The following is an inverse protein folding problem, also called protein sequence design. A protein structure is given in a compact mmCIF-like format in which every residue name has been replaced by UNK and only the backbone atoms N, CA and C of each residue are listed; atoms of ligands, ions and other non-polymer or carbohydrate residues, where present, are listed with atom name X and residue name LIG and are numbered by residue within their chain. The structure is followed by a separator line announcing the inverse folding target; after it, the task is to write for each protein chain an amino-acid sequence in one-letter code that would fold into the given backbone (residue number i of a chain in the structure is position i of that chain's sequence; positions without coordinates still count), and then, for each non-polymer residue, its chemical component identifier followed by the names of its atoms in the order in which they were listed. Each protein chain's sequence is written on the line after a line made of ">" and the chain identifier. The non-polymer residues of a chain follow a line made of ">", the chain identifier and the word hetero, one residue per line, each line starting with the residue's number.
data_IF_990659045637
#
_entry.id   IF_990659045637
#
_cell.length_a   1.000
_cell.length_b   1.000
_cell.length_c   1.000
_cell.angle_alpha   90.00
_cell.angle_beta   90.00
_cell.angle_gamma   90.00
#
_symmetry.space_group_name_H-M   'P 1'
#
loop_
_entity.id
_entity.type
_entity.pdbx_description
1 polymer ?
#
# COMPACT_ATOMS: atom_id res chain seq x y z
N UNK A 1 -14.98 -0.82 3.26
CA UNK A 1 -14.31 0.30 2.77
C UNK A 1 -12.59 0.11 2.82
N UNK A 2 -11.99 0.32 1.53
CA UNK A 2 -10.69 0.38 1.67
C UNK A 2 -10.00 1.86 1.57
N UNK A 3 -9.40 2.05 2.74
CA UNK A 3 -8.58 3.90 3.00
C UNK A 3 -6.86 3.09 2.76
N UNK A 4 -6.68 4.88 2.42
CA UNK A 4 -5.31 4.54 2.25
C UNK A 4 -5.02 6.31 2.65
N UNK A 5 -4.21 6.03 3.30
CA UNK A 5 -3.28 7.76 4.00
C UNK A 5 -2.18 8.01 3.98
N UNK A 6 -1.71 8.84 2.93
CA UNK A 6 -0.57 9.51 2.67
C UNK A 6 0.31 8.01 2.54
N UNK A 7 0.40 7.40 1.42
CA UNK A 7 1.34 6.00 1.37
C UNK A 7 2.36 6.30 0.57
N UNK A 8 3.30 6.28 1.48
CA UNK A 8 4.58 5.73 0.51
C UNK A 8 5.23 4.70 0.65
N UNK A 9 5.69 4.43 -0.76
CA UNK A 9 6.73 3.31 -0.61
C UNK A 9 7.70 3.36 -1.42
N UNK A 10 8.50 2.68 -1.28
CA UNK A 10 10.14 2.57 -2.32
C UNK A 10 10.71 1.10 -2.28
N UNK A 11 11.51 0.78 -3.72
CA UNK A 11 12.48 -0.13 -4.23
C UNK A 11 13.90 0.28 -4.07
N UNK A 12 14.27 0.36 -2.49
CA UNK A 12 15.39 0.63 -2.09
C UNK A 12 15.17 2.22 -2.02
N UNK A 13 16.41 2.92 -2.16
CA UNK A 13 16.24 4.41 -2.61
C UNK A 13 15.39 5.12 -3.54
N UNK A 14 15.08 3.87 -4.60
CA UNK A 14 14.37 4.29 -5.61
C UNK A 14 12.48 4.73 -5.10
N UNK A 15 12.10 5.66 -5.15
CA UNK A 15 10.51 6.20 -4.51
C UNK A 15 9.70 5.72 -5.80
N UNK A 16 8.76 5.10 -5.49
CA UNK A 16 7.73 4.19 -6.33
C UNK A 16 5.80 4.83 -5.79
N UNK A 17 5.71 5.11 -4.61
CA UNK A 17 4.54 5.96 -4.30
C UNK A 17 5.03 7.27 -3.24
N UNK A 18 4.50 8.37 -4.10
CA UNK A 18 4.34 9.21 -2.73
C UNK A 18 3.03 10.04 -2.61
N UNK A 19 3.00 9.91 -1.25
CA UNK A 19 1.50 10.47 -0.20
C UNK A 19 0.23 10.03 -1.05
N UNK A 20 0.48 9.05 -1.99
CA UNK A 20 -1.23 8.28 -2.09
C UNK A 20 -1.91 8.05 -1.51
N UNK A 21 -3.25 8.54 -1.58
CA UNK A 21 -4.37 8.70 -0.41
C UNK A 21 -6.15 8.73 -1.43
N UNK A 22 -6.45 7.59 -1.05
CA UNK A 22 -7.54 6.67 -1.73
C UNK A 22 -9.12 5.91 -0.90
N UNK A 23 -10.09 6.40 -0.93
CA UNK A 23 -10.99 5.44 -0.56
C UNK A 23 -11.79 4.69 -1.07
N UNK A 24 -12.42 3.40 -1.05
CA UNK A 24 -13.12 2.92 -1.74
C UNK A 24 -14.28 2.41 -1.29
N UNK A 25 -15.36 2.53 -1.52
CA UNK A 25 -16.49 1.89 -0.53
C UNK A 25 -17.11 0.39 -1.06
N UNK A 26 -17.24 0.15 0.06
CA UNK A 26 -17.93 -1.59 -0.08
C UNK A 26 -18.65 -1.07 -1.24
N UNK A 27 -18.63 -2.65 -2.17
CA UNK A 27 -19.21 -2.53 -3.14
C UNK A 27 -18.98 -1.72 -4.69
N UNK A 28 -18.32 -1.16 -4.88
CA UNK A 28 -17.37 -0.74 -5.92
C UNK A 28 -16.17 -0.99 -6.64
N UNK A 29 -16.77 -1.07 -8.17
CA UNK A 29 -15.20 -1.83 -8.62
C UNK A 29 -14.25 -0.62 -9.37
N UNK A 30 -13.51 -0.17 -8.83
CA UNK A 30 -12.49 0.52 -9.15
C UNK A 30 -11.39 0.22 -9.63
N UNK A 31 -11.05 1.41 -10.85
CA UNK A 31 -9.64 0.36 -12.05
C UNK A 31 -8.63 1.57 -11.55
N UNK A 32 -7.31 1.05 -11.55
CA UNK A 32 -6.14 2.10 -11.34
C UNK A 32 -5.37 2.18 -12.19
N UNK A 33 -5.64 3.10 -12.96
CA UNK A 33 -4.94 3.33 -14.17
C UNK A 33 -3.75 4.70 -14.58
N UNK A 34 -2.49 4.48 -15.57
CA UNK A 34 -1.31 5.15 -15.94
C UNK A 34 -0.16 4.90 -16.30
N UNK A 35 0.31 5.39 -17.18
CA UNK A 35 1.52 4.58 -17.84
C UNK A 35 2.68 3.78 -17.08
N UNK A 36 3.34 3.28 -18.03
CA UNK A 36 4.39 2.23 -17.24
C UNK A 36 5.00 2.97 -16.28
N UNK A 37 5.62 2.47 -14.82
CA UNK A 37 6.46 3.08 -13.50
C UNK A 37 5.53 3.90 -13.20
N UNK A 38 4.44 4.39 -13.81
CA UNK A 38 3.41 4.97 -11.90
C UNK A 38 3.06 4.51 -11.22
N UNK A 39 3.82 3.46 -10.59
CA UNK A 39 3.39 2.88 -9.31
C UNK A 39 2.44 1.99 -8.92
N UNK A 40 1.15 1.50 -9.94
CA UNK A 40 0.19 0.56 -9.65
C UNK A 40 0.47 -0.36 -9.65
N UNK A 41 1.56 -1.15 -9.71
CA UNK A 41 1.79 -2.71 -9.33
C UNK A 41 2.08 -2.57 -7.81
N UNK A 42 3.26 -1.49 -7.41
CA UNK A 42 3.47 -1.00 -5.87
C UNK A 42 2.52 -0.75 -5.14
N UNK A 43 1.09 -0.03 -5.53
CA UNK A 43 0.32 0.28 -4.96
C UNK A 43 -0.55 -0.49 -4.32
N UNK A 44 -1.35 -1.63 -5.68
CA UNK A 44 -1.72 -2.75 -5.44
C UNK A 44 -1.30 -3.76 -4.63
N UNK A 45 0.67 -4.12 -4.97
CA UNK A 45 0.66 -4.66 -3.93
C UNK A 45 0.99 -4.38 -2.25
N UNK A 46 1.11 -3.23 -1.73
CA UNK A 46 1.04 -2.89 -0.89
C UNK A 46 -0.57 -2.70 0.09
N UNK A 47 -1.36 -2.77 -0.91
CA UNK A 47 -2.74 -2.63 -0.31
C UNK A 47 -2.96 -4.02 -0.30
N UNK A 48 -2.82 -5.30 0.02
CA UNK A 48 -2.36 -6.70 0.06
C UNK A 48 -1.29 -7.34 0.61
N UNK A 49 -0.61 -6.41 1.28
CA UNK A 49 0.44 -6.19 2.08
C UNK A 49 2.08 -7.15 1.76
N UNK A 50 1.82 -7.51 0.08
CA UNK A 50 2.84 -7.94 -0.39
C UNK A 50 4.46 -6.71 -0.76
N UNK A 51 3.84 -5.06 -0.33
CA UNK A 51 4.69 -4.13 -0.71
C UNK A 51 4.94 -3.79 0.60
N UNK A 52 6.37 -3.19 1.48
CA UNK A 52 6.17 -2.62 2.50
C UNK A 52 6.27 -1.30 2.34
N UNK A 53 5.25 -0.46 2.99
CA UNK A 53 5.12 0.70 2.68
C UNK A 53 6.09 1.63 3.56
N UNK A 54 6.85 2.71 3.45
CA UNK A 54 7.85 3.41 3.87
C UNK A 54 7.11 4.20 5.07
N UNK A 55 6.04 4.59 4.96
CA UNK A 55 4.96 5.65 5.55
C UNK A 55 3.77 5.68 5.45
N UNK A 56 2.74 6.02 6.21
CA UNK A 56 1.21 6.18 6.00
C UNK A 56 0.43 4.78 6.06
N UNK A 57 -0.75 5.13 6.19
CA UNK A 57 -2.08 4.29 6.93
C UNK A 57 -2.51 3.68 5.67
N UNK A 58 -3.25 1.95 5.73
CA UNK A 58 -3.67 1.00 4.78
C UNK A 58 -4.95 0.16 5.72
N UNK A 59 -6.20 0.98 5.58
CA UNK A 59 -7.52 -0.10 6.44
C UNK A 59 -7.98 -0.86 5.38
N UNK A 60 -7.45 -1.96 5.36
CA UNK A 60 -8.45 -3.32 4.43
C UNK A 60 -9.80 -3.13 4.77
N UNK A 61 -10.26 -3.62 3.83
CA UNK A 61 -12.10 -4.17 3.40
C UNK A 61 -11.84 -5.54 4.09
N UNK A 62 -12.06 -5.95 5.74
CA UNK A 62 -12.40 -6.56 6.32
C UNK A 62 -11.76 -7.78 6.05
N UNK A 63 -10.50 -8.43 6.12
CA UNK A 63 -9.70 -9.02 7.24
C UNK A 63 -8.16 -8.44 8.20
N UNK A 64 -8.32 -8.87 9.12
CA UNK A 64 -7.26 -8.31 9.76
C UNK A 64 -6.31 -8.97 9.04
N UNK A 65 -5.67 -8.16 8.38
CA UNK A 65 -4.00 -8.63 8.02
C UNK A 65 -3.12 -8.62 9.03
N UNK A 66 -2.98 -9.59 9.58
CA UNK A 66 -2.01 -9.42 11.48
C UNK A 66 -1.00 -9.43 10.78
N UNK A 67 0.04 -8.26 10.45
CA UNK A 67 1.47 -8.70 10.19
C UNK A 67 1.92 -9.08 11.35
N UNK A 68 2.47 -10.10 11.36
CA UNK A 68 3.54 -10.70 12.25
C UNK A 68 4.89 -9.59 12.09
N UNK A 69 4.96 -8.49 12.32
CA UNK A 69 6.61 -8.25 11.89
C UNK A 69 7.54 -8.69 13.24
N UNK A 70 7.79 -9.71 12.36
CA UNK A 70 9.07 -10.35 13.31
C UNK A 70 10.49 -9.58 13.33
N UNK A 71 10.37 -9.06 14.92
CA UNK A 71 11.56 -7.84 14.75
C UNK A 71 12.78 -9.15 15.65
N UNK A 72 13.14 -9.49 14.54
CA UNK A 72 14.72 -9.88 14.35
C UNK A 72 15.84 -8.27 14.79
N UNK A 73 15.66 -8.39 16.18
CA UNK A 73 16.63 -7.56 16.94
C UNK A 73 18.02 -7.68 15.85
N UNK A 74 18.65 -6.43 15.60
CA UNK A 74 20.12 -6.61 15.62
C UNK A 74 20.94 -6.62 17.02
N UNK A 75 21.88 -7.31 17.01
CA UNK A 75 22.99 -7.57 17.67
C UNK A 75 23.60 -6.16 17.65
#
# INVERSE_FOLDING_TARGET
>A
MLELDLINASYGDLPALWNVSLKVDAGKIVALIGPNGAGKTTLLRSIVGLQQISSGSIFPVRRSLKRRVNTRNPV
#
